data_IF_436624809883
#
_entry.id   IF_436624809883
#
_cell.length_a   1.000
_cell.length_b   1.000
_cell.length_c   1.000
_cell.angle_alpha   90.00
_cell.angle_beta   90.00
_cell.angle_gamma   90.00
#
_symmetry.space_group_name_H-M   'P 1'
#
loop_
_entity.id
_entity.type
_entity.pdbx_description
1 polymer ?
#
# COMPACT_ATOMS: atom_id res chain seq x y z
N UNK A 1 -9.20 18.08 5.76
CA UNK A 1 -8.75 16.37 6.40
C UNK A 1 -7.85 15.79 5.41
N UNK A 2 -6.79 15.88 5.11
CA UNK A 2 -5.70 14.67 4.51
C UNK A 2 -5.94 13.83 5.18
N UNK A 3 -5.46 12.23 4.37
CA UNK A 3 -4.92 10.96 4.45
C UNK A 3 -3.77 11.09 4.60
N UNK A 4 -3.35 10.97 5.51
CA UNK A 4 -1.48 10.77 5.96
C UNK A 4 -1.26 9.70 5.71
N UNK A 5 -0.14 8.87 5.38
CA UNK A 5 0.48 7.69 5.35
C UNK A 5 2.13 8.09 5.58
N UNK A 6 2.51 7.56 6.47
CA UNK A 6 4.03 7.46 7.22
C UNK A 6 4.19 5.81 6.76
N UNK A 7 5.71 6.03 5.64
CA UNK A 7 6.58 4.76 5.48
C UNK A 7 7.48 4.46 6.52
N UNK A 8 7.11 3.51 7.58
CA UNK A 8 8.07 3.34 8.28
C UNK A 8 9.13 2.63 8.07
N UNK A 9 10.64 2.66 7.82
CA UNK A 9 11.33 1.36 7.56
C UNK A 9 11.55 0.08 8.28
N UNK A 10 11.66 -0.76 7.58
CA UNK A 10 11.85 -1.67 8.67
C UNK A 10 12.85 -3.03 8.12
N UNK A 11 13.69 -2.44 7.04
CA UNK A 11 14.96 -3.12 7.13
C UNK A 11 14.68 -3.49 5.51
N UNK A 12 16.12 -4.41 4.64
CA UNK A 12 15.76 -4.74 3.32
C UNK A 12 15.11 -3.95 2.16
N UNK A 13 14.55 -2.70 2.44
CA UNK A 13 13.69 -2.27 1.46
C UNK A 13 12.43 -2.46 2.02
N UNK A 14 11.85 -2.48 2.66
CA UNK A 14 10.64 -2.70 3.34
C UNK A 14 9.85 -1.59 4.27
N UNK A 15 8.73 -1.67 3.83
CA UNK A 15 8.29 -0.47 4.77
C UNK A 15 6.77 -0.97 5.52
N UNK A 16 6.33 -0.36 6.99
CA UNK A 16 5.25 -0.90 7.30
C UNK A 16 4.89 0.77 7.05
N UNK A 17 3.43 0.86 5.90
CA UNK A 17 2.55 2.00 5.59
C UNK A 17 1.45 1.93 6.50
N UNK A 18 1.62 3.60 7.65
CA UNK A 18 0.85 3.58 8.64
C UNK A 18 -0.18 4.49 8.29
N UNK A 19 -1.03 4.67 8.74
CA UNK A 19 -1.89 6.20 8.67
C UNK A 19 -2.05 6.88 10.02
N UNK A 20 -1.05 8.13 9.77
CA UNK A 20 -0.15 8.66 10.93
C UNK A 20 -1.18 9.78 11.50
N UNK A 21 -2.41 10.04 10.41
CA UNK A 21 -3.37 10.74 11.36
C UNK A 21 -4.55 10.91 11.42
N UNK A 22 -4.90 9.67 11.23
CA UNK A 22 -5.99 9.20 11.79
C UNK A 22 -6.02 7.97 12.43
N UNK A 23 -5.43 6.78 12.27
CA UNK A 23 -5.47 5.46 13.15
C UNK A 23 -4.59 5.03 13.78
N UNK A 24 -3.24 5.48 13.32
CA UNK A 24 -2.28 4.78 13.84
C UNK A 24 -2.04 3.20 13.54
N UNK A 25 -2.86 3.00 12.44
CA UNK A 25 -2.87 1.32 12.06
C UNK A 25 -2.55 1.48 10.65
N UNK A 26 -1.71 0.11 10.54
CA UNK A 26 -1.09 -0.13 9.09
C UNK A 26 -1.88 -0.64 8.02
N UNK A 27 -1.54 -0.38 7.11
CA UNK A 27 -2.19 -0.99 5.50
C UNK A 27 -1.61 -1.92 5.70
N UNK A 28 -2.56 -3.14 5.90
CA UNK A 28 -2.05 -5.05 5.70
C UNK A 28 -3.04 -5.62 4.42
N UNK A 29 -2.90 -6.96 4.05
CA UNK A 29 -3.48 -7.76 3.46
C UNK A 29 -3.99 -8.38 5.06
N UNK A 30 -5.34 -8.54 4.92
CA UNK A 30 -5.80 -9.12 5.90
C UNK A 30 -5.72 -11.16 5.72
N UNK A 31 -5.01 -11.81 6.38
CA UNK A 31 -4.72 -12.93 6.61
C UNK A 31 -3.81 -13.62 5.58
N UNK A 32 -3.33 -12.85 5.09
CA UNK A 32 -1.79 -12.62 3.48
C UNK A 32 -2.32 -13.61 2.96
N UNK A 33 -3.41 -13.42 2.46
CA UNK A 33 -4.50 -14.32 1.62
C UNK A 33 -4.16 -13.46 -0.22
N UNK A 34 -3.54 -14.10 -1.12
CA UNK A 34 -3.88 -13.28 -2.25
C UNK A 34 -4.89 -12.57 -3.09
N UNK A 35 -6.18 -13.25 -2.44
CA UNK A 35 -7.08 -12.49 -3.09
C UNK A 35 -7.78 -11.68 -1.63
N UNK A 36 -7.33 -11.03 -0.53
CA UNK A 36 -8.24 -10.69 0.40
C UNK A 36 -7.46 -8.86 -0.16
N UNK A 37 -8.69 -8.62 0.62
CA UNK A 37 -8.81 -6.68 0.65
C UNK A 37 -7.43 -6.15 1.49
N UNK A 38 -7.05 -5.01 1.20
CA UNK A 38 -6.17 -4.30 2.11
C UNK A 38 -6.79 -3.67 3.32
N UNK A 39 -6.53 -3.85 4.32
CA UNK A 39 -7.22 -3.59 5.82
C UNK A 39 -6.29 -2.60 6.69
N UNK A 40 -6.65 -1.69 7.38
CA UNK A 40 -6.23 -1.22 8.18
C UNK A 40 -6.34 -2.17 9.58
N UNK A 41 -5.34 -2.52 9.76
CA UNK A 41 -4.94 -3.20 11.34
C UNK A 41 -3.78 -2.67 12.47
N UNK A 42 -3.83 -2.87 13.08
CA UNK A 42 -2.83 -3.14 14.67
C UNK A 42 -1.46 -3.58 14.02
N UNK A 43 -0.77 -2.74 13.49
CA UNK A 43 0.78 -2.80 13.24
C UNK A 43 1.60 -4.18 14.09
N UNK A 44 1.68 -5.04 12.82
CA UNK A 44 2.69 -6.19 13.50
C UNK A 44 3.67 -6.34 12.68
N UNK A 45 4.58 -6.86 13.38
CA UNK A 45 6.02 -7.21 12.74
C UNK A 45 6.12 -8.56 11.68
N UNK A 46 5.05 -8.51 10.93
CA UNK A 46 4.97 -9.90 9.89
C UNK A 46 4.51 -9.83 8.73
N UNK A 47 5.23 -10.62 7.58
CA UNK A 47 5.27 -10.01 6.31
C UNK A 47 4.27 -9.82 5.57
N UNK A 48 2.93 -9.90 5.57
CA UNK A 48 1.90 -8.95 5.05
C UNK A 48 1.38 -7.62 5.80
N UNK A 49 2.08 -7.09 6.73
CA UNK A 49 2.16 -5.79 6.82
C UNK A 49 3.08 -4.76 6.51
N UNK A 50 4.56 -5.71 5.34
CA UNK A 50 5.66 -4.78 4.88
C UNK A 50 5.09 -4.91 3.10
N UNK A 51 5.46 -3.45 3.16
CA UNK A 51 5.14 -3.50 1.53
C UNK A 51 7.08 -2.70 1.08
N UNK A 52 7.19 -3.21 -0.28
CA UNK A 52 8.36 -2.67 -1.23
C UNK A 52 7.35 -1.76 -1.80
N UNK A 53 8.87 -0.60 -2.13
CA UNK A 53 7.96 0.44 -3.05
C UNK A 53 8.87 0.73 -4.33
N UNK A 54 7.92 0.34 -5.13
CA UNK A 54 9.09 0.23 -6.25
C UNK A 54 8.23 1.36 -7.67
N UNK A 55 9.18 1.84 -8.11
CA UNK A 55 9.15 3.12 -8.87
C UNK A 55 9.10 2.35 -10.20
N UNK A 56 7.46 2.50 -10.79
CA UNK A 56 7.78 2.37 -12.91
C UNK A 56 8.23 3.28 -13.35
N UNK A 57 8.53 2.93 -15.03
CA UNK A 57 9.10 3.72 -15.69
C UNK A 57 8.21 4.69 -16.19
N UNK A 58 7.14 5.29 -15.74
CA UNK A 58 6.36 6.30 -15.58
C UNK A 58 6.72 7.28 -15.03
N UNK A 59 7.33 6.87 -13.68
CA UNK A 59 7.58 7.65 -12.38
C UNK A 59 6.86 7.52 -11.29
N UNK A 60 5.38 6.60 -11.68
CA UNK A 60 4.42 6.60 -10.66
C UNK A 60 5.30 5.25 -9.75
N UNK A 61 4.29 4.84 -8.70
CA UNK A 61 5.05 4.27 -7.45
C UNK A 61 4.13 3.03 -7.70
N UNK A 62 4.51 1.41 -7.49
CA UNK A 62 3.57 0.50 -7.04
C UNK A 62 3.94 -0.55 -5.70
N UNK A 63 3.01 -0.42 -4.45
CA UNK A 63 3.06 -0.95 -3.53
C UNK A 63 3.01 -2.16 -3.40
N UNK A 64 3.87 -3.51 -3.31
CA UNK A 64 3.97 -4.52 -3.37
C UNK A 64 4.33 -5.41 -1.81
N UNK A 65 3.24 -5.94 -1.84
CA UNK A 65 2.95 -6.95 -0.49
C UNK A 65 4.31 -7.70 -0.64
N UNK A 66 4.97 -8.05 1.10
CA UNK A 66 6.03 -8.58 1.16
C UNK A 66 5.67 -10.33 1.51
N UNK A 67 4.67 -10.83 1.81
CA UNK A 67 4.03 -11.93 2.01
C UNK A 67 3.67 -12.63 0.90
N UNK A 68 2.85 -11.42 -0.27
CA UNK A 68 2.01 -12.45 -1.39
C UNK A 68 2.72 -12.03 -2.60
N UNK A 69 3.42 -10.64 -2.42
CA UNK A 69 4.35 -10.58 -4.13
C UNK A 69 3.32 -9.94 -5.01
N UNK A 70 2.17 -9.72 -4.79
CA UNK A 70 0.92 -8.91 -5.14
C UNK A 70 1.04 -7.27 -4.89
N UNK A 71 0.73 -6.55 -6.21
CA UNK A 71 0.66 -4.88 -5.53
C UNK A 71 -0.95 -4.65 -5.71
N UNK A 72 -0.55 -3.53 -4.55
CA UNK A 72 -2.00 -2.83 -4.05
C UNK A 72 -2.68 -2.04 -5.25
N UNK A 73 -3.58 -2.10 -5.28
CA UNK A 73 -4.95 -1.66 -6.62
C UNK A 73 -6.56 -1.08 -6.36
N UNK A 74 -6.74 -0.62 -6.71
CA UNK A 74 -8.24 -0.26 -6.34
C UNK A 74 -9.38 -1.51 -7.42
N UNK A 75 -9.88 -2.15 -6.45
CA UNK A 75 -10.51 -3.27 -7.76
C UNK A 75 -11.73 -2.78 -8.61
N UNK A 76 -11.88 -1.17 -8.28
CA UNK A 76 -13.00 -0.91 -9.35
C UNK A 76 -12.58 0.53 -9.33
N UNK A 77 -12.94 1.15 -10.30
CA UNK A 77 -12.44 2.29 -10.17
C UNK A 77 -13.81 3.55 -9.75
N UNK A 78 -14.98 3.00 -9.14
CA UNK A 78 -15.67 4.14 -8.72
C UNK A 78 -15.55 4.57 -6.81
N UNK A 79 -16.30 5.49 -6.59
CA UNK A 79 -16.32 6.03 -5.16
C UNK A 79 -16.67 4.77 -4.12
N UNK A 80 -15.53 4.85 -3.47
CA UNK A 80 -15.42 4.20 -1.73
C UNK A 80 -15.74 2.42 -3.01
N UNK A 81 -14.83 2.37 -3.79
CA UNK A 81 -14.12 1.40 -4.11
C UNK A 81 -13.23 1.02 -2.74
N UNK A 82 -12.98 -0.37 -2.94
CA UNK A 82 -12.55 -1.11 -1.91
C UNK A 82 -10.59 -1.24 -2.66
N UNK A 83 -9.98 -1.58 -1.95
CA UNK A 83 -8.37 -1.30 -2.05
C UNK A 83 -8.23 -3.00 -1.89
N UNK A 84 -7.57 -3.51 -2.93
CA UNK A 84 -7.15 -5.12 -2.50
C UNK A 84 -5.56 -5.24 -3.16
N UNK A 85 -5.41 -6.74 -3.42
CA UNK A 85 -3.83 -6.72 -4.05
C UNK A 85 -4.24 -7.59 -5.50
N UNK A 86 -2.97 -7.43 -6.22
CA UNK A 86 -3.38 -8.53 -7.58
C UNK A 86 -1.48 -8.21 -7.97
N UNK A 87 -1.84 -8.73 -9.54
CA UNK A 87 -0.51 -8.89 -10.12
C UNK A 87 0.30 -7.07 -10.29
N UNK A 88 1.23 -7.42 -9.62
CA UNK A 88 1.99 -6.10 -10.30
C UNK A 88 2.53 -6.01 -11.75
N UNK A 89 1.48 -4.88 -12.34
CA UNK A 89 1.96 -4.71 -13.78
C UNK A 89 2.23 -3.24 -14.12
N UNK A 90 3.26 -2.96 -14.78
CA UNK A 90 3.70 -1.49 -15.46
C UNK A 90 2.90 -1.32 -16.24
N UNK A 91 2.07 -1.47 -17.05
CA UNK A 91 1.21 -0.95 -17.88
C UNK A 91 -0.39 -0.79 -17.69
N UNK A 92 -0.83 -1.01 -16.37
CA UNK A 92 -1.86 -1.24 -15.66
C UNK A 92 -2.01 0.22 -15.02
N UNK A 93 -2.80 1.62 -15.01
CA UNK A 93 -3.01 2.42 -14.54
C UNK A 93 -3.19 1.93 -12.87
N UNK A 94 -4.25 1.43 -12.58
CA UNK A 94 -4.85 0.81 -11.51
C UNK A 94 -3.90 0.46 -10.19
N UNK A 95 -2.73 0.00 -10.72
CA UNK A 95 -1.59 -0.14 -9.72
C UNK A 95 -0.66 0.98 -9.23
N UNK A 96 -0.64 2.25 -10.54
CA UNK A 96 -0.23 3.10 -10.39
C UNK A 96 -0.67 3.92 -9.39
N UNK A 97 0.14 4.55 -8.37
CA UNK A 97 -0.14 5.65 -6.85
C UNK A 97 1.23 6.55 -7.46
N UNK A 98 0.13 7.67 -7.04
CA UNK A 98 1.69 9.06 -6.79
C UNK A 98 1.60 9.09 -5.32
N UNK A 99 2.58 9.43 -5.36
CA UNK A 99 3.12 9.80 -3.65
C UNK A 99 3.25 11.48 -3.83
N UNK A 100 2.29 11.85 -3.14
CA UNK A 100 2.36 13.23 -2.75
C UNK A 100 2.75 13.23 -1.75
N UNK A 101 3.79 14.45 -1.54
CA UNK A 101 4.30 14.69 0.11
C UNK A 101 3.40 16.14 0.42
N UNK A 102 3.00 15.90 1.80
CA UNK A 102 2.13 16.91 1.82
C UNK A 102 2.79 18.23 2.17
N UNK A 103 1.92 19.43 1.68
CA UNK A 103 3.35 20.57 1.95
C UNK A 103 2.81 20.92 3.47
N UNK A 104 3.86 21.15 4.18
CA UNK A 104 3.45 21.84 5.63
C UNK A 104 2.96 23.27 5.39
N UNK A 105 1.54 23.37 6.18
CA UNK A 105 0.94 24.52 6.23
C UNK A 105 1.87 25.72 6.56
#
# INVERSE_FOLDING_TARGET
MFQRITFVPVGNDLYQMVFSEHSDLCIAIAGGNTSARADQLQCRNVMHFYWRVLQKPSGDYMFQNADTGLCLYPSVNVPNGIIQQGNCNNGNAANSWNIVVPRDP
#
